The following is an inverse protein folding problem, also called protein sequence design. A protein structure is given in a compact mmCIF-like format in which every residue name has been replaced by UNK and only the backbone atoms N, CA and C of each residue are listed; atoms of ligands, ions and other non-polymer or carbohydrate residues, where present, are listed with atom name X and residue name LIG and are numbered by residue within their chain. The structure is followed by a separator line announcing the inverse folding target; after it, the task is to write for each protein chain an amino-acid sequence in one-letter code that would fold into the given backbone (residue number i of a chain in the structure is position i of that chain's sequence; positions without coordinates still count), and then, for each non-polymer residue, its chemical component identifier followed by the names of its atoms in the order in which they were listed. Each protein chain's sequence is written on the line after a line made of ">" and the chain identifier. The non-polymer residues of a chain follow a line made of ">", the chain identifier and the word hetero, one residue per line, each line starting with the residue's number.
data_IF_203140028338
#
_entry.id   IF_203140028338
#
_cell.length_a   1.000
_cell.length_b   1.000
_cell.length_c   1.000
_cell.angle_alpha   90.00
_cell.angle_beta   90.00
_cell.angle_gamma   90.00
#
_symmetry.space_group_name_H-M   'P 1'
#
loop_
_entity.id
_entity.type
_entity.pdbx_description
1 polymer ?
#
# COMPACT_ATOMS: atom_id res chain seq x y z
N UNK A 1 -8.88 7.28 20.59
CA UNK A 1 -10.29 7.52 19.46
C UNK A 1 -11.63 7.60 20.18
N UNK A 2 -12.07 8.53 20.98
CA UNK A 2 -13.74 7.81 21.65
C UNK A 2 -14.68 7.28 20.31
N UNK A 3 -15.12 5.88 20.70
CA UNK A 3 -16.11 5.31 19.81
C UNK A 3 -17.01 5.83 19.11
N UNK A 4 -17.21 7.25 19.57
CA UNK A 4 -18.15 8.18 18.93
C UNK A 4 -17.43 8.52 17.82
N UNK A 5 -16.29 9.33 17.82
CA UNK A 5 -15.36 9.94 16.48
C UNK A 5 -15.55 8.82 15.01
N UNK A 6 -15.20 7.52 15.29
CA UNK A 6 -14.70 6.92 14.40
C UNK A 6 -16.65 6.37 13.78
N UNK A 7 -17.35 6.36 14.76
CA UNK A 7 -19.26 6.16 14.02
C UNK A 7 -19.11 7.32 12.50
N UNK A 8 -18.92 8.79 13.59
CA UNK A 8 -19.30 9.94 13.39
C UNK A 8 -18.26 9.82 12.20
N UNK A 9 -16.80 9.55 11.94
CA UNK A 9 -16.17 9.51 10.43
C UNK A 9 -16.91 8.53 9.46
N UNK A 10 -17.43 7.28 9.78
CA UNK A 10 -17.84 6.18 9.01
C UNK A 10 -18.97 6.93 8.00
N UNK A 11 -20.07 7.61 9.33
CA UNK A 11 -21.05 8.51 8.53
C UNK A 11 -20.90 9.45 7.43
N UNK A 12 -19.81 10.30 7.67
CA UNK A 12 -19.31 11.49 7.06
C UNK A 12 -18.76 10.70 6.11
N UNK A 13 -18.15 9.57 5.62
CA UNK A 13 -17.65 9.27 4.62
C UNK A 13 -18.49 8.38 3.74
N UNK A 14 -19.28 7.51 3.87
CA UNK A 14 -20.75 7.29 3.52
C UNK A 14 -21.76 8.08 2.81
N UNK A 15 -21.79 9.80 3.75
CA UNK A 15 -22.76 10.50 3.03
C UNK A 15 -22.40 10.98 2.38
N UNK A 16 -20.88 11.18 2.09
CA UNK A 16 -19.86 12.10 0.85
C UNK A 16 -20.27 11.15 -0.38
N UNK A 17 -19.56 9.87 0.20
CA UNK A 17 -19.48 9.06 -1.43
C UNK A 17 -21.61 8.96 -2.29
N UNK A 18 -22.04 9.08 -1.06
CA UNK A 18 -23.72 8.68 -1.22
C UNK A 18 -24.06 10.13 -2.01
N UNK A 19 -24.17 11.26 -1.51
CA UNK A 19 -23.43 12.44 -2.55
C UNK A 19 -23.01 12.79 -3.62
N UNK A 20 -22.30 12.57 -3.75
CA UNK A 20 -21.16 12.25 -4.67
C UNK A 20 -21.88 11.52 -5.84
N UNK A 21 -22.18 10.48 -5.06
CA UNK A 21 -22.75 9.55 -6.12
C UNK A 21 -24.39 10.08 -6.82
N UNK A 22 -24.78 10.83 -6.23
CA UNK A 22 -26.27 11.01 -6.35
C UNK A 22 -26.47 12.27 -6.79
N UNK A 23 -24.85 12.87 -7.35
CA UNK A 23 -25.32 14.34 -8.55
C UNK A 23 -24.58 13.67 -10.04
N UNK A 24 -25.26 14.51 -10.87
CA UNK A 24 -25.01 14.50 -12.20
C UNK A 24 -23.66 14.61 -12.93
N UNK A 25 -23.29 13.97 -13.79
CA UNK A 25 -22.12 13.90 -14.12
C UNK A 25 -21.16 15.06 -13.64
N UNK A 26 -21.21 15.42 -14.24
CA UNK A 26 -20.17 16.98 -14.50
C UNK A 26 -20.89 17.81 -12.92
N UNK A 27 -21.10 17.48 -12.01
CA UNK A 27 -21.35 18.10 -10.63
C UNK A 27 -20.65 17.18 -9.80
N UNK A 28 -20.87 15.75 -10.19
CA UNK A 28 -20.77 14.64 -9.18
C UNK A 28 -18.93 15.24 -9.98
N UNK A 29 -18.30 15.41 -10.39
CA UNK A 29 -17.05 15.90 -10.92
C UNK A 29 -16.44 16.76 -10.28
N UNK A 30 -17.55 18.02 -10.36
CA UNK A 30 -16.61 19.39 -9.73
C UNK A 30 -16.65 19.26 -8.17
N UNK A 31 -17.36 18.04 -7.44
CA UNK A 31 -17.00 17.65 -5.98
C UNK A 31 -16.17 16.96 -5.80
N UNK A 32 -15.96 15.99 -6.42
CA UNK A 32 -14.62 15.07 -5.96
C UNK A 32 -13.54 15.52 -5.30
N UNK A 33 -13.11 16.83 -5.55
CA UNK A 33 -11.90 17.63 -4.66
C UNK A 33 -12.08 17.00 -3.33
N UNK A 34 -13.14 17.85 -3.09
CA UNK A 34 -13.95 17.88 -1.48
C UNK A 34 -12.93 16.24 -1.07
N UNK A 35 -13.87 15.25 -1.84
CA UNK A 35 -13.98 14.08 -0.80
C UNK A 35 -12.96 13.01 -0.55
N UNK A 36 -11.75 13.53 -1.85
CA UNK A 36 -10.47 13.19 -2.11
C UNK A 36 -10.03 14.25 -1.07
N UNK A 37 -9.81 15.02 -0.76
CA UNK A 37 -9.28 16.14 0.25
C UNK A 37 -10.17 15.28 1.84
N UNK A 38 -10.93 15.44 1.84
CA UNK A 38 -11.34 14.71 3.26
C UNK A 38 -10.83 12.96 3.10
N UNK A 39 -10.58 12.29 2.73
CA UNK A 39 -9.81 10.97 2.57
C UNK A 39 -8.45 11.19 3.23
N UNK A 40 -7.58 12.68 2.48
CA UNK A 40 -6.32 12.97 2.60
C UNK A 40 -5.81 13.51 3.46
N UNK A 41 -6.60 14.37 4.07
CA UNK A 41 -6.48 15.41 5.17
C UNK A 41 -6.72 15.05 7.09
N UNK A 42 -7.96 14.31 6.89
CA UNK A 42 -8.43 13.87 8.08
C UNK A 42 -7.61 12.48 8.74
N UNK A 43 -7.19 12.93 9.96
CA UNK A 43 -5.83 12.30 10.51
C UNK A 43 -5.69 10.72 10.34
N UNK A 44 -6.95 10.09 10.15
CA UNK A 44 -7.43 9.15 10.62
C UNK A 44 -7.34 8.30 8.99
N UNK A 45 -8.29 8.82 8.42
CA UNK A 45 -8.69 8.45 7.14
C UNK A 45 -7.08 8.83 6.21
N UNK A 46 -6.25 9.88 5.84
CA UNK A 46 -4.65 10.17 5.78
C UNK A 46 -4.39 9.18 6.10
N UNK A 47 -4.18 8.55 7.36
CA UNK A 47 -3.55 7.40 7.58
C UNK A 47 -3.01 6.26 6.62
N UNK A 48 -4.44 5.79 6.47
CA UNK A 48 -5.34 4.61 5.56
C UNK A 48 -4.70 5.18 4.52
N UNK A 49 -5.11 6.40 3.46
CA UNK A 49 -4.83 6.03 2.27
C UNK A 49 -3.49 6.64 2.00
N UNK A 50 -2.41 6.91 2.84
CA UNK A 50 -1.11 6.71 2.58
C UNK A 50 -0.78 4.98 2.65
N UNK A 51 -1.32 4.30 3.39
CA UNK A 51 -0.87 3.05 2.89
C UNK A 51 -1.55 2.53 1.96
N UNK A 52 -3.32 2.81 1.85
CA UNK A 52 -3.38 2.79 0.57
C UNK A 52 -2.71 2.73 -1.00
N UNK A 53 -1.97 4.17 -0.79
CA UNK A 53 -1.12 4.76 -2.01
C UNK A 53 -0.29 4.30 -1.99
N UNK A 54 0.36 3.60 -1.44
CA UNK A 54 1.57 2.95 -1.41
C UNK A 54 1.41 1.33 -1.51
N UNK A 55 0.64 0.67 -0.89
CA UNK A 55 0.09 -0.32 -1.86
C UNK A 55 -0.22 -0.17 -3.45
N UNK A 56 -0.76 0.79 -3.97
CA UNK A 56 -1.09 0.75 -5.29
C UNK A 56 0.19 1.29 -6.15
N UNK A 57 0.70 2.06 -5.55
CA UNK A 57 2.36 2.11 -6.19
C UNK A 57 2.96 1.22 -6.43
N UNK A 58 3.07 -0.16 -5.30
CA UNK A 58 3.82 -1.39 -5.10
C UNK A 58 3.17 -2.36 -6.48
N UNK A 59 1.43 -2.25 -6.40
CA UNK A 59 0.74 -3.24 -7.62
C UNK A 59 1.03 -2.65 -9.17
N UNK A 60 1.69 -1.58 -8.94
CA UNK A 60 1.68 -1.03 -10.69
C UNK A 60 3.28 -1.12 -10.94
N UNK A 61 4.31 -0.69 -9.77
CA UNK A 61 5.18 -0.94 -9.96
C UNK A 61 5.87 -2.54 -10.03
N UNK A 62 5.29 -3.74 -9.86
CA UNK A 62 5.39 -4.76 -10.34
C UNK A 62 5.20 -5.00 -11.27
N UNK A 63 4.54 -4.59 -12.29
CA UNK A 63 4.47 -4.53 -13.55
C UNK A 63 5.72 -3.47 -14.32
N UNK A 64 5.73 -2.53 -13.57
CA UNK A 64 6.58 -1.78 -14.79
C UNK A 64 8.04 -1.89 -14.63
N UNK A 65 8.58 -2.59 -13.21
CA UNK A 65 9.94 -2.01 -12.83
C UNK A 65 10.10 -3.85 -12.98
N UNK A 66 9.17 -4.82 -12.68
CA UNK A 66 9.85 -6.10 -12.88
C UNK A 66 9.60 -6.89 -13.68
N UNK A 67 8.58 -6.51 -14.31
CA UNK A 67 7.84 -7.68 -15.70
C UNK A 67 8.15 -6.97 -16.79
N UNK A 68 8.20 -5.98 -17.01
CA UNK A 68 8.59 -4.60 -18.50
C UNK A 68 9.86 -4.98 -18.26
N UNK A 69 11.01 -4.86 -17.12
CA UNK A 69 12.42 -4.68 -17.55
C UNK A 69 12.35 -6.41 -18.27
N UNK A 70 12.17 -7.54 -17.43
CA UNK A 70 12.04 -8.52 -17.94
C UNK A 70 11.63 -8.94 -19.37
N UNK A 71 11.28 -8.36 -20.14
CA UNK A 71 10.83 -8.34 -21.18
C UNK A 71 11.62 -7.59 -21.91
N UNK A 72 12.14 -6.60 -21.69
CA UNK A 72 12.84 -5.35 -22.22
C UNK A 72 14.51 -6.38 -22.34
N UNK A 73 14.46 -7.11 -21.55
CA UNK A 73 16.22 -8.13 -21.47
C UNK A 73 16.08 -8.86 -22.47
N UNK A 74 14.51 -9.43 -22.39
CA UNK A 74 14.51 -11.29 -23.07
C UNK A 74 14.47 -10.79 -24.62
N UNK A 75 13.79 -9.28 -24.87
CA UNK A 75 13.84 -9.03 -26.54
C UNK A 75 15.36 -8.10 -26.92
N UNK A 76 15.84 -7.53 -25.83
CA UNK A 76 17.28 -7.31 -26.23
C UNK A 76 18.18 -8.26 -26.67
N UNK A 77 17.76 -9.63 -25.63
CA UNK A 77 19.00 -10.94 -25.62
C UNK A 77 18.57 -11.64 -27.55
N UNK A 78 17.40 -11.43 -27.45
CA UNK A 78 16.77 -12.31 -28.64
C UNK A 78 17.19 -11.23 -30.01
N UNK A 79 17.03 -9.64 -29.77
CA UNK A 79 17.61 -8.89 -31.15
C UNK A 79 18.90 -8.80 -31.21
N UNK A 80 20.13 -8.85 -30.36
CA UNK A 80 21.32 -9.11 -30.30
C UNK A 80 21.86 -10.82 -31.42
N UNK A 81 21.29 -12.00 -30.96
CA UNK A 81 20.75 -12.88 -31.82
C UNK A 81 20.27 -13.29 -33.16
N UNK A 82 19.71 -12.34 -33.48
CA UNK A 82 18.73 -12.26 -35.05
C UNK A 82 18.70 -11.02 -35.39
N UNK A 83 20.18 -9.82 -35.06
CA UNK A 83 19.77 -8.82 -35.61
C UNK A 83 20.32 -8.27 -37.10
N UNK A 84 21.51 -9.16 -36.99
CA UNK A 84 22.23 -9.18 -37.98
C UNK A 84 21.55 -9.41 -39.48
N UNK A 85 20.95 -10.76 -39.71
CA UNK A 85 20.40 -11.09 -40.69
C UNK A 85 18.87 -10.43 -41.05
N UNK A 86 18.05 -9.78 -39.74
CA UNK A 86 16.73 -9.06 -39.62
C UNK A 86 17.10 -8.00 -39.91
N UNK A 87 18.60 -6.98 -40.16
CA UNK A 87 19.48 -6.14 -40.94
C UNK A 87 19.12 -6.00 -42.11
N UNK A 88 19.91 -6.95 -43.24
CA UNK A 88 20.09 -7.80 -44.27
C UNK A 88 19.03 -7.58 -45.16
N UNK A 89 17.90 -8.72 -44.43
CA UNK A 89 16.80 -8.40 -45.18
C UNK A 89 15.85 -6.78 -44.91
N UNK A 90 16.37 -6.94 -43.97
CA UNK A 90 15.43 -5.75 -44.15
C UNK A 90 15.97 -4.33 -44.89
N UNK A 91 17.47 -4.08 -45.20
CA UNK A 91 17.80 -3.15 -46.27
C UNK A 91 17.44 -3.35 -47.69
N UNK A 92 17.50 -5.07 -48.09
CA UNK A 92 16.84 -5.10 -49.31
C UNK A 92 15.54 -5.26 -48.96
N UNK A 93 14.10 -5.36 -48.76
CA UNK A 93 13.29 -4.66 -48.76
C UNK A 93 13.46 -3.26 -48.82
N UNK A 94 13.89 -2.76 -48.01
CA UNK A 94 13.80 -0.93 -48.43
C UNK A 94 14.10 -0.67 -49.39
N UNK A 95 14.97 -0.93 -50.56
CA UNK A 95 14.97 -1.02 -51.99
C UNK A 95 14.12 -1.65 -52.85
N UNK A 96 12.99 -1.92 -52.00
CA UNK A 96 11.85 -2.49 -52.93
C UNK A 96 10.37 -1.11 -52.71
N UNK A 97 9.99 -1.11 -53.89
CA UNK A 97 9.09 0.67 -53.51
C UNK A 97 8.03 0.08 -53.48
N UNK A 98 7.50 -1.18 -53.05
CA UNK A 98 5.96 -1.42 -52.73
C UNK A 98 6.15 -1.96 -51.24
N UNK A 99 7.32 -2.17 -50.81
CA UNK A 99 7.38 -2.32 -49.42
C UNK A 99 7.52 -1.46 -48.77
N UNK A 100 7.98 -0.58 -49.17
CA UNK A 100 8.85 1.41 -48.58
C UNK A 100 7.46 1.89 -47.34
N UNK A 101 5.84 1.66 -47.79
CA UNK A 101 4.91 2.90 -46.91
C UNK A 101 5.04 1.96 -45.66
N UNK A 102 4.78 0.71 -45.46
CA UNK A 102 4.31 0.01 -44.33
C UNK A 102 5.83 -0.39 -43.36
N UNK A 103 6.81 -0.11 -43.58
CA UNK A 103 7.43 0.04 -42.88
C UNK A 103 8.51 1.29 -41.89
N UNK A 104 7.36 2.46 -42.63
CA UNK A 104 7.78 3.37 -41.42
C UNK A 104 6.72 3.88 -40.60
N UNK A 105 5.58 3.02 -40.32
CA UNK A 105 4.60 2.93 -39.04
C UNK A 105 5.28 2.40 -37.87
N UNK A 106 6.61 1.13 -38.22
CA UNK A 106 6.96 1.01 -36.81
C UNK A 106 8.50 1.07 -36.56
N UNK A 107 8.83 2.42 -37.51
CA UNK A 107 10.17 2.67 -37.24
C UNK A 107 10.85 1.79 -37.97
N UNK A 108 12.74 2.32 -37.73
CA UNK A 108 13.43 1.42 -38.33
C UNK A 108 14.55 0.04 -37.23
N UNK A 109 14.47 -0.99 -37.60
CA UNK A 109 15.00 -1.96 -36.71
C UNK A 109 16.65 -1.14 -36.38
N UNK A 110 17.40 -0.39 -37.02
CA UNK A 110 18.38 0.26 -36.58
C UNK A 110 18.25 1.26 -34.85
N UNK A 111 17.15 1.46 -34.87
CA UNK A 111 16.78 2.03 -34.04
C UNK A 111 16.11 1.24 -32.55
N UNK A 112 16.22 0.22 -32.80
CA UNK A 112 15.43 -0.69 -32.00
C UNK A 112 15.90 -0.46 -30.48
N UNK A 113 17.62 -0.92 -30.45
CA UNK A 113 18.29 -0.57 -29.03
C UNK A 113 18.15 0.98 -28.32
N UNK A 114 18.10 1.53 -29.01
CA UNK A 114 17.49 3.18 -28.68
C UNK A 114 15.89 2.88 -28.15
N UNK A 115 15.04 2.62 -28.78
CA UNK A 115 13.79 2.24 -28.20
C UNK A 115 13.85 1.49 -27.04
N UNK A 116 14.46 0.73 -26.99
CA UNK A 116 14.51 0.05 -25.72
C UNK A 116 15.12 0.82 -24.53
N UNK A 117 15.89 1.63 -24.91
CA UNK A 117 16.21 2.73 -23.63
C UNK A 117 15.32 2.87 -23.43
N UNK A 118 14.42 3.85 -24.00
CA UNK A 118 13.14 4.75 -23.74
C UNK A 118 12.17 3.79 -22.45
N UNK A 119 12.40 4.21 -21.67
CA UNK A 119 11.08 4.33 -19.99
C UNK A 119 10.11 4.99 -19.71
N UNK A 120 9.08 4.21 -19.63
CA UNK A 120 7.75 4.93 -19.01
C UNK A 120 6.83 4.32 -19.35
N UNK A 121 6.13 3.82 -18.70
CA UNK A 121 4.72 3.11 -18.08
C UNK A 121 3.89 4.15 -17.03
N UNK A 122 2.99 5.42 -17.31
CA UNK A 122 2.72 6.20 -16.68
C UNK A 122 0.85 5.24 -16.52
N UNK A 123 0.74 4.96 -15.29
CA UNK A 123 -0.84 4.46 -14.82
C UNK A 123 -1.44 5.88 -15.53
N UNK A 124 -2.81 5.67 -16.23
CA UNK A 124 -3.55 6.62 -17.22
C UNK A 124 -4.58 7.63 -16.06
N UNK A 125 -5.08 8.58 -15.92
CA UNK A 125 -5.99 9.17 -15.30
C UNK A 125 -7.73 8.47 -15.07
N UNK A 126 -7.77 7.98 -16.62
CA UNK A 126 -8.67 7.11 -17.16
C UNK A 126 -8.42 5.91 -17.43
N UNK A 127 -9.86 4.90 -16.91
CA UNK A 127 -9.56 3.57 -17.60
C UNK A 127 -9.90 3.28 -18.84
N UNK A 128 -9.31 3.44 -19.76
CA UNK A 128 -9.29 2.90 -21.47
C UNK A 128 -8.24 3.32 -22.14
N UNK A 129 -7.68 2.63 -22.98
CA UNK A 129 -7.50 1.30 -24.00
C UNK A 129 -6.90 0.26 -23.21
N UNK A 130 -7.51 -1.23 -23.38
CA UNK A 130 -6.69 -1.94 -23.35
C UNK A 130 -5.43 -2.48 -24.21
N UNK A 131 -5.08 -1.03 -24.93
CA UNK A 131 -3.76 -0.81 -25.56
C UNK A 131 -2.72 -0.89 -24.41
N UNK A 132 -2.15 -2.32 -24.66
CA UNK A 132 -0.53 -1.82 -23.67
C UNK A 132 0.49 -0.90 -24.47
N UNK A 133 0.84 -0.02 -23.77
CA UNK A 133 1.57 1.03 -23.71
C UNK A 133 2.97 0.72 -23.80
N UNK A 134 3.20 -0.69 -22.79
CA UNK A 134 4.52 -1.03 -22.32
C UNK A 134 5.89 -0.89 -23.57
N UNK A 135 6.57 -0.84 -23.16
CA UNK A 135 7.88 -0.89 -24.12
C UNK A 135 7.95 -1.98 -24.68
N UNK A 136 7.97 -3.24 -23.96
CA UNK A 136 7.25 -4.43 -24.13
C UNK A 136 6.69 -4.97 -25.41
N UNK A 137 5.53 -4.53 -24.93
CA UNK A 137 3.96 -4.68 -26.09
C UNK A 137 4.28 -4.29 -27.42
N UNK A 138 5.26 -2.47 -27.38
CA UNK A 138 5.20 -1.95 -28.11
C UNK A 138 6.63 -2.83 -29.37
N UNK A 139 7.37 -3.29 -28.11
CA UNK A 139 8.88 -3.68 -28.96
C UNK A 139 8.23 -5.60 -29.57
N UNK A 140 7.26 -6.08 -28.99
CA UNK A 140 7.07 -7.02 -29.74
C UNK A 140 5.97 -7.32 -30.72
N UNK A 141 5.28 -6.68 -31.12
CA UNK A 141 4.73 -5.82 -32.44
C UNK A 141 6.14 -5.14 -33.56
N UNK A 142 6.66 -4.79 -33.07
CA UNK A 142 8.07 -4.13 -34.23
C UNK A 142 8.47 -5.30 -34.83
N UNK A 143 8.97 -6.90 -33.74
CA UNK A 143 9.71 -7.36 -34.20
C UNK A 143 9.12 -8.59 -35.05
N UNK A 144 7.52 -8.56 -34.68
CA UNK A 144 6.93 -9.36 -35.58
C UNK A 144 6.45 -8.76 -36.72
N UNK A 145 6.62 -7.54 -36.79
CA UNK A 145 5.91 -6.83 -38.24
C UNK A 145 7.72 -6.92 -39.00
N UNK A 146 8.62 -7.15 -38.84
CA UNK A 146 9.91 -7.10 -39.35
C UNK A 146 9.93 -8.82 -39.99
N UNK A 147 9.94 -9.73 -39.18
CA UNK A 147 9.94 -11.10 -39.33
C UNK A 147 9.06 -10.88 -40.44
N UNK A 148 7.81 -10.92 -40.53
CA UNK A 148 7.22 -10.50 -41.39
C UNK A 148 7.36 -10.56 -42.54
N UNK A 149 7.54 -9.04 -42.76
CA UNK A 149 8.86 -8.77 -44.24
C UNK A 149 9.89 -9.80 -44.72
N UNK A 150 10.15 -10.34 -43.61
CA UNK A 150 11.73 -11.23 -43.69
C UNK A 150 10.88 -12.59 -44.40
N UNK A 151 9.51 -13.15 -44.36
CA UNK A 151 9.04 -14.25 -44.73
C UNK A 151 9.12 -14.54 -46.23
N UNK A 152 9.73 -13.63 -47.10
CA UNK A 152 9.38 -13.82 -48.64
C UNK A 152 11.36 -14.39 -48.67
N UNK A 153 12.11 -13.99 -47.79
CA UNK A 153 13.21 -14.04 -48.08
C UNK A 153 14.48 -15.15 -47.41
N UNK A 154 13.85 -15.42 -46.24
CA UNK A 154 14.71 -15.88 -45.08
C UNK A 154 14.90 -17.50 -44.81
N UNK A 155 15.85 -17.55 -44.36
CA UNK A 155 16.44 -18.88 -43.48
C UNK A 155 15.65 -19.57 -42.41
N UNK A 156 14.09 -20.61 -43.02
CA UNK A 156 13.05 -20.88 -42.28
C UNK A 156 12.94 -21.34 -41.13
N UNK A 157 14.04 -21.90 -40.46
CA UNK A 157 14.74 -22.57 -39.52
C UNK A 157 15.09 -21.41 -38.28
N UNK A 158 15.31 -19.93 -38.40
CA UNK A 158 15.75 -19.04 -38.34
C UNK A 158 14.62 -18.40 -38.06
N UNK A 159 14.08 -17.90 -38.81
CA UNK A 159 12.41 -17.48 -38.41
C UNK A 159 11.63 -18.47 -37.67
N UNK A 160 11.52 -19.21 -37.84
CA UNK A 160 10.19 -20.66 -36.92
C UNK A 160 11.37 -20.36 -35.21
N UNK A 161 12.34 -20.02 -35.19
CA UNK A 161 12.99 -20.16 -33.59
C UNK A 161 12.79 -18.64 -33.16
N UNK A 162 13.24 -17.81 -34.05
CA UNK A 162 12.45 -16.21 -33.47
C UNK A 162 11.01 -16.40 -33.31
N UNK A 163 10.57 -16.69 -34.38
CA UNK A 163 8.65 -16.56 -33.90
C UNK A 163 8.05 -17.37 -32.60
N UNK A 164 9.11 -18.58 -32.02
CA UNK A 164 8.76 -19.12 -31.05
C UNK A 164 9.40 -18.84 -29.80
N UNK A 165 10.67 -17.76 -29.63
CA UNK A 165 10.87 -16.95 -28.72
C UNK A 165 10.37 -16.19 -28.64
N UNK A 166 10.04 -15.51 -29.27
CA UNK A 166 8.89 -14.17 -29.60
C UNK A 166 7.93 -14.23 -28.73
N UNK A 167 6.53 -15.74 -29.18
CA UNK A 167 5.72 -16.13 -29.08
C UNK A 167 5.29 -16.12 -27.20
N UNK A 168 6.72 -17.00 -26.79
CA UNK A 168 7.22 -17.21 -25.26
C UNK A 168 7.01 -15.96 -24.52
N UNK A 169 7.65 -14.77 -25.08
CA UNK A 169 7.87 -13.38 -24.53
C UNK A 169 6.61 -12.63 -24.54
N UNK A 170 5.63 -12.93 -25.65
CA UNK A 170 4.47 -12.78 -26.01
C UNK A 170 3.29 -13.37 -24.80
N UNK A 171 3.04 -14.57 -24.66
CA UNK A 171 2.56 -15.06 -23.38
C UNK A 171 2.51 -14.78 -22.71
N UNK A 172 3.76 -14.42 -21.84
CA UNK A 172 3.76 -14.22 -20.83
C UNK A 172 3.73 -12.87 -20.06
N UNK A 173 3.74 -11.84 -21.11
CA UNK A 173 3.51 -10.04 -21.26
C UNK A 173 2.41 -10.69 -20.81
N UNK A 174 1.41 -10.84 -21.86
CA UNK A 174 -0.56 -10.61 -21.55
C UNK A 174 -0.72 -11.62 -20.60
N UNK A 175 0.11 -12.42 -20.12
CA UNK A 175 -0.62 -13.05 -18.36
C UNK A 175 -0.10 -11.62 -17.68
N UNK A 176 1.26 -10.98 -17.59
CA UNK A 176 1.27 -9.93 -16.70
C UNK A 176 0.54 -9.11 -16.96
N UNK A 177 0.24 -8.37 -17.97
CA UNK A 177 -0.31 -7.08 -18.81
C UNK A 177 -2.18 -7.53 -18.14
N UNK A 178 -2.77 -8.77 -18.55
CA UNK A 178 -3.81 -8.83 -18.10
C UNK A 178 -4.22 -8.85 -16.16
N UNK A 179 -3.16 -9.79 -15.68
CA UNK A 179 -3.00 -9.00 -14.01
C UNK A 179 -2.99 -7.72 -13.64
N UNK A 180 -2.13 -6.98 -14.37
CA UNK A 180 -2.17 -5.78 -14.32
C UNK A 180 -3.10 -5.16 -13.93
N UNK A 181 -3.75 -4.85 -15.70
CA UNK A 181 -5.41 -4.68 -15.63
C UNK A 181 -6.68 -5.01 -14.54
N UNK A 182 -6.24 -6.02 -14.31
CA UNK A 182 -7.13 -6.98 -13.32
C UNK A 182 -7.16 -6.07 -11.78
N UNK A 183 -5.74 -6.25 -11.46
CA UNK A 183 -4.92 -4.77 -9.71
C UNK A 183 -5.76 -3.45 -10.43
N UNK A 184 -5.42 -2.81 -11.81
CA UNK A 184 -5.83 -1.84 -11.91
C UNK A 184 -7.22 -1.28 -11.78
N UNK A 185 -8.21 -2.35 -12.08
CA UNK A 185 -9.58 -2.76 -11.69
C UNK A 185 -10.21 -2.88 -10.14
N UNK A 186 -9.29 -3.54 -9.42
CA UNK A 186 -9.75 -3.93 -8.17
C UNK A 186 -9.34 -3.51 -7.10
N UNK A 187 -7.77 -3.08 -7.69
CA UNK A 187 -7.48 -2.44 -6.07
C UNK A 187 -7.74 -0.80 -5.64
N UNK A 188 -7.86 -0.67 -4.66
CA UNK A 188 -8.24 0.40 -3.88
C UNK A 188 -7.43 1.36 -3.70
N UNK A 189 -6.11 1.02 -3.91
CA UNK A 189 -4.72 1.86 -3.55
C UNK A 189 -4.87 2.41 -5.39
N UNK A 190 -5.39 1.91 -6.20
CA UNK A 190 -4.46 2.09 -7.28
C UNK A 190 -5.90 3.30 -7.77
N UNK A 191 -7.13 2.80 -6.95
CA UNK A 191 -8.75 3.36 -7.22
C UNK A 191 -8.70 4.96 -6.70
N UNK A 192 -7.55 4.95 -5.73
CA UNK A 192 -7.28 6.31 -5.24
C UNK A 192 -6.18 7.12 -5.52
N UNK A 193 -5.41 6.78 -6.23
CA UNK A 193 -4.38 7.34 -7.35
C UNK A 193 -4.75 7.88 -8.48
N UNK A 194 -6.15 6.95 -9.28
CA UNK A 194 -6.88 7.56 -10.06
C UNK A 194 -8.04 8.42 -9.48
N UNK A 195 -8.63 8.60 -8.59
CA UNK A 195 -9.73 9.80 -7.74
C UNK A 195 -8.42 11.02 -7.60
N UNK A 196 -7.30 10.51 -7.17
CA UNK A 196 -6.44 11.59 -7.03
C UNK A 196 -6.20 12.50 -8.22
N UNK A 197 -5.93 12.16 -9.45
CA UNK A 197 -5.33 12.04 -10.64
C UNK A 197 -6.51 13.13 -11.30
N UNK A 198 -7.78 13.02 -11.24
CA UNK A 198 -9.23 13.10 -11.73
C UNK A 198 -9.17 14.62 -10.68
N UNK A 199 -9.29 14.55 -9.50
CA UNK A 199 -9.50 15.66 -8.88
C UNK A 199 -8.49 16.84 -9.04
N UNK A 200 -7.16 16.24 -8.94
CA UNK A 200 -5.92 17.32 -9.84
C UNK A 200 -6.28 18.15 -11.40
N UNK A 201 -7.12 17.03 -11.93
CA UNK A 201 -7.09 17.48 -13.47
C UNK A 201 -8.29 18.48 -13.38
N UNK A 202 -8.91 18.51 -12.19
CA UNK A 202 -10.46 19.43 -12.30
C UNK A 202 -9.85 20.67 -11.32
N UNK A 203 -8.96 21.11 -10.46
CA UNK A 203 -8.88 22.18 -10.42
C UNK A 203 -7.48 22.83 -11.18
N UNK A 204 -7.80 23.63 -11.11
CA UNK A 204 -6.87 24.59 -11.96
C UNK A 204 -5.64 24.80 -10.94
N UNK A 205 -4.27 25.05 -11.29
CA UNK A 205 -3.30 25.01 -10.71
C UNK A 205 -3.08 25.75 -9.64
N UNK A 206 -4.14 25.81 -8.43
CA UNK A 206 -3.98 26.77 -7.17
C UNK A 206 -2.95 26.13 -6.23
N UNK A 207 -2.20 25.39 -6.63
CA UNK A 207 -1.12 24.73 -6.01
C UNK A 207 0.51 25.88 -6.01
N UNK A 208 -0.09 26.62 -7.39
CA UNK A 208 0.91 27.47 -8.04
C UNK A 208 0.45 28.83 -7.99
N UNK A 209 -0.95 29.33 -7.30
CA UNK A 209 -0.99 30.36 -6.79
C UNK A 209 0.08 31.09 -6.39
N UNK A 210 0.88 31.96 -6.99
CA UNK A 210 1.49 33.24 -6.20
C UNK A 210 1.05 34.32 -6.69
N UNK A 211 1.37 34.91 -5.19
CA UNK A 211 0.74 36.38 -5.56
C UNK A 211 1.71 37.40 -5.92
N UNK A 212 2.93 36.96 -6.27
CA UNK A 212 3.79 37.75 -6.87
C UNK A 212 4.29 37.72 -8.57
N UNK A 213 3.73 36.43 -8.89
CA UNK A 213 3.48 36.33 -10.76
C UNK A 213 2.50 37.21 -10.89
N UNK A 214 2.17 38.38 -12.26
CA UNK A 214 1.57 39.11 -12.52
C UNK A 214 -0.34 38.20 -13.50
N UNK A 215 -0.86 38.88 -13.63
CA UNK A 215 -2.23 38.14 -14.15
C UNK A 215 -1.77 37.37 -15.54
N UNK A 216 -0.88 37.81 -16.28
CA UNK A 216 -0.82 37.13 -17.45
C UNK A 216 -0.15 36.24 -17.66
N UNK A 217 1.15 35.77 -16.19
CA UNK A 217 1.73 35.25 -16.38
C UNK A 217 0.78 33.71 -15.33
N UNK A 218 -0.07 33.94 -14.70
CA UNK A 218 -1.13 33.23 -14.08
C UNK A 218 -2.21 32.57 -15.15
N UNK A 219 -2.86 33.52 -16.20
CA UNK A 219 -3.45 33.28 -17.34
C UNK A 219 -2.61 32.26 -18.07
N UNK A 220 -1.64 32.62 -18.56
CA UNK A 220 -0.80 31.57 -19.13
C UNK A 220 -0.44 30.49 -18.32
N UNK A 221 -0.10 30.32 -17.15
CA UNK A 221 -0.29 28.70 -16.49
C UNK A 221 -1.63 27.84 -16.10
N UNK A 222 -2.56 28.88 -16.53
CA UNK A 222 -4.25 28.50 -16.38
C UNK A 222 -4.77 27.74 -17.85
N UNK A 223 -4.05 28.48 -18.29
CA UNK A 223 -3.99 28.13 -20.16
C UNK A 223 -3.26 26.80 -20.24
N UNK A 224 -2.20 26.42 -20.03
CA UNK A 224 -1.20 25.44 -19.98
C UNK A 224 -1.72 24.46 -19.41
N UNK A 225 -2.54 24.24 -18.26
CA UNK A 225 -2.89 24.14 -17.87
C UNK A 225 -4.50 23.11 -18.23
N UNK A 226 -5.00 23.81 -18.76
CA UNK A 226 -6.22 23.60 -19.37
C UNK A 226 -5.83 22.76 -20.82
N UNK A 227 -4.71 22.80 -21.40
CA UNK A 227 -4.17 22.38 -22.76
C UNK A 227 -3.75 20.85 -22.02
N UNK A 228 -2.94 20.65 -21.01
CA UNK A 228 -2.09 19.54 -20.53
C UNK A 228 -3.43 18.64 -19.52
N UNK A 229 -4.13 19.22 -19.12
CA UNK A 229 -5.12 18.26 -18.25
C UNK A 229 -6.08 17.38 -19.49
N UNK A 230 -6.10 16.52 -19.60
CA UNK A 230 -6.94 15.53 -19.94
C UNK A 230 -8.42 15.90 -19.90
N UNK A 231 -8.45 15.74 -18.47
CA UNK A 231 -10.05 15.87 -17.72
C UNK A 231 -10.51 17.30 -18.02
N UNK A 232 -9.82 18.33 -17.74
CA UNK A 232 -10.47 19.74 -17.94
C UNK A 232 -10.57 19.95 -19.57
N UNK A 233 -9.50 19.10 -20.65
CA UNK A 233 -10.17 19.39 -21.76
C UNK A 233 -11.42 18.50 -22.50
N UNK A 234 -11.76 17.43 -21.62
CA UNK A 234 -12.96 16.49 -21.74
C UNK A 234 -14.17 17.54 -20.94
N UNK A 235 -14.13 17.96 -20.19
CA UNK A 235 -14.88 19.27 -19.71
C UNK A 235 -15.22 19.88 -20.48
N UNK A 236 -14.23 21.21 -20.89
CA UNK A 236 -14.24 22.23 -21.32
C UNK A 236 -14.24 22.49 -22.51
N UNK A 237 -13.15 21.15 -23.40
CA UNK A 237 -13.29 21.33 -24.97
C UNK A 237 -13.86 20.28 -25.59
N UNK A 238 -14.90 19.50 -25.75
CA UNK A 238 -15.44 18.51 -26.33
C UNK A 238 -14.56 18.26 -27.78
N UNK A 239 -13.82 17.25 -28.10
CA UNK A 239 -12.94 16.86 -29.15
C UNK A 239 -13.45 15.55 -28.85
N UNK A 240 -13.14 14.97 -30.44
CA UNK A 240 -14.47 13.35 -30.71
C UNK A 240 -13.66 12.20 -29.72
N UNK A 241 -12.08 12.32 -29.28
CA UNK A 241 -10.88 11.65 -29.21
C UNK A 241 -10.28 11.30 -27.44
N UNK A 242 -11.53 12.56 -26.95
CA UNK A 242 -10.93 12.10 -25.06
C UNK A 242 -12.48 11.60 -24.41
N UNK A 243 -12.34 10.87 -23.22
CA UNK A 243 -13.58 10.18 -22.65
C UNK A 243 -14.58 11.37 -21.93
N UNK A 244 -15.69 11.50 -22.20
CA UNK A 244 -17.06 11.65 -21.96
C UNK A 244 -16.53 12.60 -20.57
N UNK A 245 -17.73 13.48 -20.05
CA UNK A 245 -17.75 13.20 -18.28
C UNK A 245 -18.50 12.48 -17.84
N UNK A 246 -19.32 12.13 -18.51
CA UNK A 246 -20.12 10.75 -18.17
C UNK A 246 -19.24 9.63 -17.78
N UNK A 247 -18.25 9.16 -18.57
CA UNK A 247 -17.63 8.12 -18.71
C UNK A 247 -16.58 8.81 -17.53
N UNK A 248 -15.76 10.07 -17.44
CA UNK A 248 -15.22 10.21 -16.27
C UNK A 248 -15.76 10.08 -14.75
N UNK A 249 -17.05 10.50 -14.90
CA UNK A 249 -18.10 10.57 -13.60
C UNK A 249 -18.54 8.82 -13.47
N UNK A 250 -19.25 7.82 -14.37
CA UNK A 250 -19.02 6.35 -14.20
C UNK A 250 -17.48 5.62 -13.52
N UNK A 251 -16.46 6.23 -14.04
CA UNK A 251 -15.09 5.65 -13.66
C UNK A 251 -14.62 6.01 -11.87
N UNK A 252 -15.34 7.22 -11.86
CA UNK A 252 -15.27 8.06 -10.52
C UNK A 252 -15.82 7.33 -9.42
N UNK A 253 -17.30 7.14 -10.02
CA UNK A 253 -18.69 6.51 -8.59
C UNK A 253 -17.88 4.85 -8.40
N UNK A 254 -17.36 4.08 -9.48
CA UNK A 254 -16.64 2.41 -9.33
C UNK A 254 -15.56 2.87 -8.15
N UNK A 255 -14.70 4.33 -8.80
CA UNK A 255 -13.90 3.72 -7.51
C UNK A 255 -13.38 4.31 -6.38
N UNK A 256 -14.55 5.56 -5.99
CA UNK A 256 -15.15 5.70 -4.95
C UNK A 256 -15.43 4.80 -4.22
N UNK A 257 -16.29 3.72 -4.65
CA UNK A 257 -17.17 2.58 -4.18
C UNK A 257 -15.96 2.02 -3.79
N UNK A 258 -14.68 1.54 -4.47
CA UNK A 258 -13.75 0.51 -3.98
C UNK A 258 -12.96 1.15 -2.69
N UNK A 259 -12.57 2.64 -2.72
CA UNK A 259 -12.03 3.21 -1.83
C UNK A 259 -12.60 3.36 -0.36
N UNK A 260 -13.92 3.74 -0.63
CA UNK A 260 -15.17 3.69 0.64
C UNK A 260 -15.07 2.37 1.20
N UNK A 261 -15.11 1.38 0.63
CA UNK A 261 -15.13 -0.30 1.41
C UNK A 261 -13.88 -0.40 1.79
N UNK A 262 -13.26 -0.31 1.58
CA UNK A 262 -11.65 -0.39 2.08
C UNK A 262 -11.29 0.49 3.14
N UNK A 263 -11.53 2.09 3.22
CA UNK A 263 -11.39 2.59 3.90
C UNK A 263 -12.41 2.28 5.45
N UNK A 264 -13.62 1.98 5.20
CA UNK A 264 -14.64 1.34 5.78
C UNK A 264 -14.20 -0.04 7.00
N UNK A 265 -14.12 -0.54 6.03
CA UNK A 265 -12.82 -1.97 6.19
C UNK A 265 -11.55 -2.00 7.41
N UNK A 266 -10.69 -0.98 7.11
CA UNK A 266 -9.70 -0.48 7.72
C UNK A 266 -10.02 0.11 8.79
N UNK A 267 -11.14 1.06 8.50
CA UNK A 267 -11.70 1.67 9.64
C UNK A 267 -12.24 1.22 10.69
N UNK A 268 -12.96 -0.18 10.17
CA UNK A 268 -13.80 -1.35 10.82
C UNK A 268 -12.83 -2.09 11.74
N UNK A 269 -11.25 -2.31 11.43
CA UNK A 269 -10.38 -3.16 11.71
C UNK A 269 -9.39 -2.15 12.46
N UNK A 270 -9.57 -0.94 12.33
CA UNK A 270 -8.78 -0.16 13.37
C UNK A 270 -9.55 0.13 14.62
N UNK A 271 -11.14 0.43 14.18
CA UNK A 271 -12.11 0.34 15.48
C UNK A 271 -12.28 -1.24 16.50
N UNK A 272 -11.87 -2.14 14.95
CA UNK A 272 -11.56 -3.50 15.52
C UNK A 272 -9.47 -3.59 16.36
N UNK A 273 -9.24 -4.29 16.79
CA UNK A 273 -7.98 -5.09 17.53
C UNK A 273 -7.30 -3.65 18.36
N UNK A 274 -6.88 -2.45 18.01
CA UNK A 274 -6.33 -1.22 18.85
C UNK A 274 -7.90 -1.01 19.48
N UNK A 275 -8.67 -0.89 19.63
CA UNK A 275 -9.91 -0.54 20.19
C UNK A 275 -9.85 -1.44 21.33
N UNK A 276 -9.75 -2.49 21.30
CA UNK A 276 -10.14 -3.42 22.04
C UNK A 276 -9.17 -3.92 23.26
N UNK A 277 -7.58 -3.38 22.61
CA UNK A 277 -6.23 -3.28 23.47
C UNK A 277 -6.68 -2.07 24.39
N UNK A 278 -6.98 -0.84 23.87
CA UNK A 278 -6.97 0.24 24.60
C UNK A 278 -8.04 -0.03 25.77
N UNK A 279 -9.27 -0.71 25.24
CA UNK A 279 -10.21 -0.90 26.35
C UNK A 279 -9.97 -1.75 27.25
N UNK A 280 -9.06 -3.03 27.00
CA UNK A 280 -8.53 -4.15 27.82
C UNK A 280 -7.35 -3.15 28.60
N UNK A 281 -6.29 -1.79 28.15
CA UNK A 281 -6.06 -0.94 29.05
C UNK A 281 -6.46 -0.40 30.02
N UNK A 282 -7.56 0.14 29.80
CA UNK A 282 -8.56 1.06 30.44
C UNK A 282 -9.08 0.30 31.56
N UNK A 283 -9.13 -1.12 31.08
CA UNK A 283 -10.00 -1.90 32.08
C UNK A 283 -9.11 -2.53 33.30
N UNK A 284 -7.69 -2.86 32.50
CA UNK A 284 -6.53 -2.82 33.77
C UNK A 284 -6.22 -2.06 34.91
N UNK A 285 -5.82 -0.99 34.19
CA UNK A 285 -5.80 0.42 34.46
C UNK A 285 -6.38 1.07 36.10
N UNK A 286 -7.77 0.68 35.81
CA UNK A 286 -9.47 1.27 36.27
C UNK A 286 -9.96 0.19 37.52
N UNK A 287 -9.85 -1.22 36.88
CA UNK A 287 -10.55 -1.97 37.60
C UNK A 287 -9.69 -3.14 37.96
N UNK A 288 -9.01 -3.55 37.38
CA UNK A 288 -8.40 -4.60 37.27
C UNK A 288 -7.15 -4.53 38.32
N UNK A 289 -6.47 -3.56 38.22
CA UNK A 289 -5.16 -3.02 38.20
C UNK A 289 -4.69 -4.03 40.00
N UNK A 290 -5.59 -3.72 40.77
CA UNK A 290 -5.45 -4.21 42.55
C UNK A 290 -5.11 -5.82 42.31
N UNK A 291 -6.41 -6.33 41.79
CA UNK A 291 -6.11 -7.63 41.50
C UNK A 291 -5.46 -8.47 41.10
N UNK A 292 -5.07 -7.98 39.57
CA UNK A 292 -3.94 -8.24 39.16
C UNK A 292 -2.56 -8.36 40.04
N UNK A 293 -2.52 -7.21 40.40
CA UNK A 293 -1.05 -7.07 41.71
C UNK A 293 -1.61 -8.69 42.40
N UNK A 294 -2.37 -8.73 43.85
CA UNK A 294 -2.47 -9.67 44.54
C UNK A 294 -2.15 -10.86 43.76
N UNK A 295 -2.95 -11.18 42.61
CA UNK A 295 -2.24 -12.79 41.76
C UNK A 295 -1.11 -13.11 41.88
N UNK A 296 -0.50 -11.79 40.80
CA UNK A 296 1.25 -12.12 40.45
C UNK A 296 1.80 -12.20 42.16
N UNK A 297 1.36 -11.80 42.87
CA UNK A 297 1.94 -12.32 44.02
C UNK A 297 1.91 -13.33 44.87
N UNK A 298 0.70 -13.27 45.11
CA UNK A 298 0.39 -15.16 45.39
C UNK A 298 0.92 -15.99 44.39
N UNK A 299 1.17 -15.84 43.38
CA UNK A 299 1.66 -16.67 42.30
C UNK A 299 3.45 -16.75 42.92
N UNK A 300 4.25 -15.66 42.98
CA UNK A 300 5.72 -15.49 43.58
C UNK A 300 5.88 -16.44 45.10
N UNK A 301 4.83 -16.37 45.60
CA UNK A 301 4.21 -17.48 46.75
C UNK A 301 4.80 -18.69 46.73
N UNK A 302 3.32 -19.24 45.69
CA UNK A 302 3.26 -20.67 45.71
C UNK A 302 3.94 -21.06 44.93
N UNK A 303 4.83 -20.48 44.11
CA UNK A 303 5.33 -20.83 43.09
C UNK A 303 6.76 -20.22 42.74
N UNK A 304 7.88 -20.10 43.61
CA UNK A 304 9.34 -19.64 43.29
C UNK A 304 9.51 -19.81 42.34
N UNK A 305 9.78 -18.68 41.11
CA UNK A 305 10.04 -19.11 39.47
C UNK A 305 8.94 -18.79 38.26
N UNK A 306 7.53 -18.77 38.59
CA UNK A 306 6.56 -18.58 37.89
C UNK A 306 6.62 -17.64 37.14
N UNK A 307 6.90 -17.26 36.21
CA UNK A 307 6.16 -16.48 35.22
C UNK A 307 4.63 -15.46 35.53
N UNK A 308 5.30 -14.22 36.09
CA UNK A 308 4.22 -13.39 36.31
C UNK A 308 3.50 -12.68 34.81
N UNK A 309 4.51 -12.63 33.41
CA UNK A 309 4.17 -12.39 32.53
C UNK A 309 2.89 -13.65 31.75
N UNK A 310 2.69 -14.77 31.87
CA UNK A 310 2.48 -15.76 31.33
C UNK A 310 0.62 -15.27 32.36
N UNK A 311 0.37 -14.98 33.49
CA UNK A 311 -0.69 -14.83 33.86
C UNK A 311 -1.42 -13.31 33.23
N UNK A 312 -0.29 -12.36 33.04
CA UNK A 312 -1.03 -11.03 32.81
C UNK A 312 -1.03 -11.63 31.53
N UNK A 313 -0.59 -12.31 30.42
CA UNK A 313 -1.10 -12.80 29.30
C UNK A 313 -2.37 -13.50 29.06
N UNK A 314 -2.17 -14.15 29.68
CA UNK A 314 -3.33 -15.48 29.85
C UNK A 314 -5.05 -14.37 30.17
N UNK A 315 -4.67 -13.44 31.47
CA UNK A 315 -5.85 -12.54 31.30
C UNK A 315 -6.26 -11.47 29.86
N UNK A 316 -5.05 -11.29 29.35
CA UNK A 316 -5.49 -10.81 27.76
C UNK A 316 -5.81 -11.31 26.81
N UNK A 317 -5.78 -13.07 26.54
CA UNK A 317 -6.19 -13.96 26.46
C UNK A 317 -7.51 -13.93 26.49
N UNK A 318 -8.15 -14.66 27.93
CA UNK A 318 -9.43 -13.98 28.18
C UNK A 318 -10.56 -13.08 28.01
N UNK A 319 -9.89 -11.82 28.35
CA UNK A 319 -10.30 -10.75 27.70
C UNK A 319 -10.52 -10.23 26.26
N UNK A 320 -9.84 -11.16 25.46
CA UNK A 320 -10.09 -11.07 23.79
C UNK A 320 -10.86 -11.62 23.49
N UNK A 321 -10.42 -13.57 24.25
CA UNK A 321 -12.25 -14.30 24.07
C UNK A 321 -13.38 -13.75 24.26
N UNK A 322 -13.39 -12.97 25.50
CA UNK A 322 -14.93 -12.53 25.90
C UNK A 322 -15.63 -11.26 24.49
N UNK A 323 -14.67 -11.24 24.20
CA UNK A 323 -14.81 -9.85 23.35
C UNK A 323 -15.36 -10.66 21.69
N UNK A 324 -15.11 -11.94 21.33
CA UNK A 324 -15.62 -12.78 20.69
C UNK A 324 -13.92 -13.14 19.58
N UNK A 325 -13.49 -12.99 20.41
CA UNK A 325 -12.00 -13.57 19.49
C UNK A 325 -11.48 -14.64 19.35
N UNK A 326 -10.51 -15.43 18.80
CA UNK A 326 -10.27 -17.22 19.24
C UNK A 326 -8.69 -16.29 19.83
N UNK A 327 -7.88 -15.83 20.49
CA UNK A 327 -6.97 -15.83 20.92
C UNK A 327 -6.35 -17.18 21.32
N UNK A 328 -5.24 -17.91 20.96
CA UNK A 328 -4.05 -19.10 20.58
C UNK A 328 -3.12 -18.51 21.75
N UNK A 329 -3.11 -18.49 23.15
CA UNK A 329 -2.41 -17.90 24.25
C UNK A 329 -0.97 -19.29 24.33
N UNK A 330 0.13 -19.18 24.02
CA UNK A 330 1.43 -19.70 23.78
C UNK A 330 1.31 -20.85 22.95
N UNK A 331 0.64 -20.75 21.92
CA UNK A 331 0.47 -21.90 20.93
C UNK A 331 1.67 -22.30 20.16
N UNK A 332 2.10 -23.32 19.76
CA UNK A 332 3.15 -23.30 18.44
C UNK A 332 2.47 -22.97 17.33
N UNK A 333 2.86 -21.65 16.74
CA UNK A 333 2.88 -22.05 15.14
C UNK A 333 3.62 -21.23 14.79
N UNK A 334 4.30 -22.25 13.06
CA UNK A 334 6.09 -21.96 12.38
C UNK A 334 7.11 -22.41 13.52
N UNK A 335 6.86 -23.24 14.69
CA UNK A 335 8.26 -23.48 15.14
C UNK A 335 8.02 -22.42 16.48
N UNK A 336 7.28 -21.06 16.38
CA UNK A 336 7.40 -20.02 17.34
C UNK A 336 6.48 -19.96 18.23
N UNK A 337 6.68 -19.88 19.43
CA UNK A 337 5.12 -19.72 20.50
C UNK A 337 4.85 -18.09 20.87
N UNK A 338 4.62 -17.12 20.07
CA UNK A 338 3.97 -16.08 20.46
C UNK A 338 3.01 -15.82 21.57
N UNK A 339 3.05 -15.04 22.27
CA UNK A 339 2.40 -14.43 23.30
C UNK A 339 0.98 -14.96 23.50
N UNK A 340 0.47 -14.68 22.19
CA UNK A 340 -0.74 -14.27 21.77
C UNK A 340 -0.99 -14.47 20.59
N UNK A 341 -1.82 -15.50 19.62
CA UNK A 341 -2.04 -15.25 18.46
C UNK A 341 -3.46 -15.49 17.45
N UNK A 342 -4.12 -14.93 17.18
CA UNK A 342 -5.10 -15.36 16.60
C UNK A 342 -5.57 -14.66 15.01
N UNK A 343 -5.67 -16.16 14.30
CA UNK A 343 -6.10 -16.14 12.77
C UNK A 343 -7.35 -16.59 12.23
N UNK A 344 -8.48 -16.41 13.45
CA UNK A 344 -9.74 -16.82 13.11
C UNK A 344 -10.68 -15.69 12.00
N UNK A 345 -10.05 -14.58 12.53
CA UNK A 345 -10.37 -13.55 11.83
C UNK A 345 -10.13 -13.42 10.40
N UNK A 346 -9.70 -14.04 9.38
CA UNK A 346 -9.22 -14.12 7.84
C UNK A 346 -9.91 -13.02 7.46
N UNK A 347 -9.43 -12.32 6.52
CA UNK A 347 -7.72 -11.87 6.55
C UNK A 347 -6.49 -11.71 7.15
N UNK A 348 -6.71 -11.35 7.86
CA UNK A 348 -5.84 -10.19 8.98
C UNK A 348 -5.86 -10.75 10.22
N UNK A 349 -4.52 -11.95 10.83
CA UNK A 349 -3.95 -12.29 12.08
C UNK A 349 -3.81 -11.18 13.12
N UNK A 350 -4.41 -11.51 14.53
CA UNK A 350 -4.30 -10.76 15.58
C UNK A 350 -3.18 -11.43 16.09
N UNK A 351 -1.87 -10.10 16.17
CA UNK A 351 -0.33 -10.84 17.37
C UNK A 351 -0.55 -9.80 18.55
N UNK A 352 -0.19 -10.16 19.38
CA UNK A 352 -0.08 -9.75 20.19
C UNK A 352 1.24 -10.32 21.28
N UNK A 353 2.39 -9.47 21.89
CA UNK A 353 3.12 -9.42 23.01
C UNK A 353 3.45 -9.05 24.08
N UNK A 354 3.37 -9.61 25.10
CA UNK A 354 3.11 -9.15 26.26
C UNK A 354 4.27 -9.10 27.35
N UNK A 355 4.98 -7.69 27.93
CA UNK A 355 6.13 -7.62 28.63
C UNK A 355 5.54 -6.81 30.02
N UNK A 356 6.43 -7.40 31.38
CA UNK A 356 6.20 -6.81 32.21
C UNK A 356 7.51 -5.97 32.74
N UNK A 357 7.61 -4.89 33.80
CA UNK A 357 8.68 -5.04 34.58
C UNK A 357 8.04 -3.60 35.80
N UNK A 358 9.02 -3.71 37.12
CA UNK A 358 8.90 -3.25 38.22
C UNK A 358 10.07 -2.94 38.88
N UNK A 359 11.10 -2.37 38.05
CA UNK A 359 12.32 -1.92 38.02
C UNK A 359 12.99 -1.07 37.15
N UNK A 360 13.67 -0.05 37.49
CA UNK A 360 14.60 1.00 36.48
C UNK A 360 15.77 0.32 35.73
N UNK A 361 16.47 -0.40 36.50
CA UNK A 361 17.87 -0.90 35.99
C UNK A 361 17.50 -1.73 34.57
N UNK A 362 18.16 -0.87 33.77
CA UNK A 362 18.13 -2.08 32.23
C UNK A 362 16.86 -1.98 31.47
N UNK A 363 16.01 -1.14 32.31
CA UNK A 363 14.71 -0.81 31.58
C UNK A 363 14.44 -0.67 30.21
N UNK A 364 15.17 0.38 29.67
CA UNK A 364 15.28 0.80 28.49
C UNK A 364 15.88 -0.57 27.08
N UNK A 365 16.99 -1.01 27.88
CA UNK A 365 17.53 -1.84 26.85
C UNK A 365 16.36 -3.44 26.73
N UNK A 366 15.81 -3.64 27.87
CA UNK A 366 14.59 -5.00 28.10
C UNK A 366 13.82 -4.19 27.37
N UNK A 367 13.12 -3.25 27.01
CA UNK A 367 12.11 -3.27 26.69
C UNK A 367 12.44 -2.90 24.82
N UNK A 368 13.61 -2.25 23.98
CA UNK A 368 14.51 -2.67 22.87
C UNK A 368 14.31 -4.37 22.69
N UNK A 369 14.63 -4.56 23.26
CA UNK A 369 14.69 -6.03 23.20
C UNK A 369 13.36 -6.36 22.89
N UNK A 370 12.75 -6.69 23.66
CA UNK A 370 11.24 -7.07 23.74
C UNK A 370 10.43 -6.57 22.00
N UNK A 371 11.28 -5.42 21.81
CA UNK A 371 10.61 -5.17 20.19
C UNK A 371 11.20 -5.90 19.40
N UNK A 372 12.63 -6.09 19.54
CA UNK A 372 13.05 -6.91 18.33
C UNK A 372 12.64 -8.10 18.36
N UNK A 373 12.48 -8.72 19.48
CA UNK A 373 11.63 -10.27 19.62
C UNK A 373 10.17 -9.96 18.83
N UNK A 374 9.48 -8.71 18.82
CA UNK A 374 8.26 -8.50 18.52
C UNK A 374 8.20 -8.92 16.92
N UNK A 375 9.36 -8.11 16.47
CA UNK A 375 9.85 -8.08 14.99
C UNK A 375 9.78 -9.29 14.17
N UNK A 376 11.04 -10.22 14.95
CA UNK A 376 10.90 -11.26 14.28
C UNK A 376 10.36 -11.77 14.56
N UNK A 377 9.46 -12.50 15.73
CA UNK A 377 8.68 -13.49 15.64
C UNK A 377 7.22 -13.02 14.63
N UNK A 378 6.73 -11.60 14.42
CA UNK A 378 6.16 -11.17 13.23
C UNK A 378 6.57 -11.64 11.63
N UNK A 379 7.91 -11.37 11.69
CA UNK A 379 8.32 -11.54 10.06
C UNK A 379 8.12 -13.05 10.10
N UNK A 380 8.82 -13.82 11.12
CA UNK A 380 8.42 -15.60 10.98
C UNK A 380 6.38 -15.98 10.60
N UNK A 381 6.14 -15.37 11.54
CA UNK A 381 4.01 -15.60 11.44
C UNK A 381 3.80 -15.08 9.75
N UNK A 382 4.33 -14.20 8.95
CA UNK A 382 3.97 -13.96 8.24
C UNK A 382 4.23 -14.70 6.54
N UNK A 383 5.40 -15.69 6.99
CA UNK A 383 5.58 -16.52 6.05
C UNK A 383 4.30 -17.81 5.81
N UNK A 384 3.28 -17.57 6.80
CA UNK A 384 2.17 -18.60 6.90
C UNK A 384 0.59 -17.96 7.38
N UNK A 385 0.73 -16.63 7.78
CA UNK A 385 -0.67 -15.93 8.01
C UNK A 385 -0.51 -14.32 7.53
N UNK A 386 -0.80 -13.59 7.27
CA UNK A 386 -0.97 -12.05 6.77
C UNK A 386 -1.46 -11.24 8.44
N UNK A 387 -0.22 -10.79 8.74
CA UNK A 387 -0.50 -9.99 10.11
C UNK A 387 -0.59 -9.08 9.59
N UNK A 388 -1.28 -8.11 9.94
CA UNK A 388 -1.40 -6.00 9.40
C UNK A 388 -1.04 -5.15 10.35
N UNK A 389 -1.40 -6.06 11.63
CA UNK A 389 -1.10 -5.34 13.00
C UNK A 389 -0.16 -6.24 13.91
N UNK A 390 0.86 -5.33 15.26
CA UNK A 390 1.64 -6.01 15.66
C UNK A 390 1.10 -5.11 17.42
N UNK A 391 0.64 -6.01 18.39
CA UNK A 391 0.59 -4.80 19.80
C UNK A 391 1.94 -5.82 20.88
N UNK A 392 2.50 -4.62 20.95
CA UNK A 392 3.47 -4.93 22.43
C UNK A 392 3.02 -4.50 23.68
N UNK A 393 1.99 -5.02 24.45
CA UNK A 393 1.87 -5.14 26.05
C UNK A 393 2.64 -4.55 26.78
N UNK A 394 2.84 -3.84 27.41
CA UNK A 394 3.82 -3.21 28.76
C UNK A 394 3.18 -3.29 30.02
N UNK A 395 3.22 -4.12 30.35
CA UNK A 395 2.35 -3.87 32.07
C UNK A 395 3.40 -3.32 33.21
N UNK A 396 3.06 -2.20 33.68
CA UNK A 396 4.34 -1.60 34.68
C UNK A 396 3.47 -2.08 36.29
N UNK A 397 4.51 -3.12 36.64
CA UNK A 397 3.80 -3.12 38.41
C UNK A 397 4.96 -2.05 38.95
N UNK A 398 5.73 -1.48 38.52
CA UNK A 398 6.16 -0.93 39.70
C UNK A 398 7.42 0.15 38.19
N UNK A 399 8.26 0.90 39.03
CA UNK A 399 9.46 1.51 38.34
C UNK A 399 8.99 2.72 38.17
N UNK A 400 9.55 3.52 36.90
CA UNK A 400 9.61 4.72 36.56
C UNK A 400 8.50 4.68 35.10
N UNK A 401 7.62 5.32 35.24
CA UNK A 401 6.62 5.48 34.09
C UNK A 401 7.32 5.52 32.64
N UNK A 402 6.69 4.58 31.66
CA UNK A 402 7.55 4.66 30.72
C UNK A 402 6.33 5.07 29.34
N UNK A 403 7.10 6.24 28.51
CA UNK A 403 6.20 6.38 27.25
C UNK A 403 6.58 6.11 26.33
N UNK A 404 5.67 5.56 25.48
CA UNK A 404 6.14 5.43 23.93
C UNK A 404 5.39 6.53 22.68
N UNK A 405 6.18 6.56 21.61
CA UNK A 405 5.13 7.40 20.61
C UNK A 405 4.09 6.10 20.55
N UNK A 406 2.98 6.92 19.28
CA UNK A 406 2.03 6.15 19.58
C UNK A 406 1.92 4.75 18.50
N UNK A 407 3.07 4.89 17.27
CA UNK A 407 3.27 3.55 16.72
C UNK A 407 4.38 3.58 16.49
N UNK A 408 5.22 2.39 15.81
CA UNK A 408 6.18 2.28 15.59
C UNK A 408 6.32 1.43 13.86
N UNK A 409 6.68 2.34 13.03
CA UNK A 409 6.57 1.64 11.42
C UNK A 409 7.98 0.53 10.84
N UNK A 410 7.92 -0.47 10.34
CA UNK A 410 9.09 -0.77 10.10
C UNK A 410 8.60 -1.88 8.74
N UNK A 411 9.40 -2.20 7.96
CA UNK A 411 9.14 -2.98 6.63
C UNK A 411 8.07 -3.07 6.01
N UNK A 412 6.85 -1.86 6.35
CA UNK A 412 5.51 -1.96 6.75
C UNK A 412 4.41 -2.40 7.24
N UNK A 413 5.11 -2.43 8.27
CA UNK A 413 4.23 -3.45 9.21
C UNK A 413 4.30 -2.29 10.45
N UNK A 414 3.13 -2.00 11.23
CA UNK A 414 3.18 -0.97 11.81
C UNK A 414 2.88 -1.51 13.65
N UNK A 415 3.28 -1.54 14.54
CA UNK A 415 3.78 -2.16 15.82
C UNK A 415 2.85 -0.80 16.82
N UNK A 416 2.09 -1.02 17.66
CA UNK A 416 1.55 -0.50 18.72
C UNK A 416 2.05 -0.64 20.27
N UNK A 417 3.25 -0.08 20.66
CA UNK A 417 3.79 -0.39 21.72
C UNK A 417 2.70 0.50 22.76
N UNK A 418 2.02 -0.13 23.98
CA UNK A 418 0.90 0.26 24.69
C UNK A 418 1.24 -0.32 26.19
N UNK A 419 1.98 0.72 27.03
CA UNK A 419 2.13 1.09 28.50
C UNK A 419 0.67 0.39 28.98
N UNK A 420 0.23 -0.27 29.86
CA UNK A 420 -0.81 -0.43 30.64
C UNK A 420 -0.39 -0.68 32.23
N UNK A 421 -0.59 0.42 32.65
CA UNK A 421 0.08 0.91 34.47
C UNK A 421 -0.79 0.21 35.26
N UNK A 422 -0.01 -0.69 35.90
CA UNK A 422 -0.76 -1.32 37.19
C UNK A 422 -0.07 -1.18 38.24
N UNK A 423 0.56 -0.20 38.19
CA UNK A 423 1.70 0.06 39.45
C UNK A 423 0.72 0.70 40.98
N UNK A 424 1.35 0.39 41.65
CA UNK A 424 0.31 0.65 43.34
C UNK A 424 0.29 2.48 43.16
N UNK A 425 -1.08 3.08 43.58
CA UNK A 425 -1.55 4.33 43.52
C UNK A 425 -0.55 4.79 44.11
N UNK A 426 0.78 4.85 45.54
CA UNK A 426 1.78 5.79 46.20
C UNK A 426 2.64 5.87 44.83
N UNK A 427 2.40 5.16 44.13
CA UNK A 427 3.67 5.55 42.59
C UNK A 427 3.14 6.00 41.56
N UNK A 428 2.29 6.74 41.59
CA UNK A 428 1.75 7.20 40.26
C UNK A 428 0.99 8.72 40.78
N UNK A 429 1.28 9.68 39.39
CA UNK A 429 0.68 11.10 39.40
C UNK A 429 1.71 11.83 40.27
N UNK A 430 1.23 12.81 41.03
CA UNK A 430 1.77 13.63 41.89
C UNK A 430 2.78 12.46 42.73
N UNK A 431 2.89 11.86 42.93
CA UNK A 431 3.60 11.04 44.35
C UNK A 431 4.14 9.56 42.86
N UNK A 432 4.86 10.28 41.70
CA UNK A 432 5.74 10.04 41.18
C UNK A 432 6.87 10.41 41.57
N UNK A 433 7.88 9.60 42.10
CA UNK A 433 9.11 9.81 42.40
C UNK A 433 10.20 9.81 41.33
N UNK A 434 10.34 9.26 39.78
CA UNK A 434 11.19 9.13 38.63
C UNK A 434 10.26 9.71 37.79
N UNK A 435 11.09 10.74 37.10
CA UNK A 435 10.79 11.12 35.64
C UNK A 435 10.42 10.26 34.58
N UNK A 436 9.91 10.60 33.88
CA UNK A 436 9.39 9.47 32.69
C UNK A 436 10.40 9.31 32.14
N UNK A 437 10.40 8.28 31.39
CA UNK A 437 11.50 7.37 30.49
C UNK A 437 10.60 7.25 28.87
N UNK A 438 10.82 8.31 28.43
CA UNK A 438 10.38 8.26 26.87
C UNK A 438 11.35 7.67 26.17
N UNK A 439 10.39 6.48 25.23
CA UNK A 439 11.24 5.44 24.43
C UNK A 439 10.82 6.02 23.20
N UNK A 440 11.96 6.37 22.03
CA UNK A 440 11.07 6.91 20.91
C UNK A 440 10.61 5.95 19.83
N UNK A 441 10.19 6.14 18.77
CA UNK A 441 9.72 5.11 17.49
C UNK A 441 10.66 4.81 17.06
N UNK A 442 12.01 5.45 16.74
CA UNK A 442 13.34 4.89 16.56
C UNK A 442 14.21 3.80 17.10
N UNK A 443 14.24 4.25 18.61
CA UNK A 443 14.78 3.32 19.10
C UNK A 443 14.35 1.95 19.47
N UNK A 444 13.20 1.50 18.59
CA UNK A 444 12.39 -0.04 18.45
C UNK A 444 12.74 -0.09 17.60
N UNK A 445 13.05 0.27 16.22
CA UNK A 445 13.38 -0.50 15.33
C UNK A 445 14.92 -1.19 15.52
N UNK A 446 14.84 -2.29 14.42
CA UNK A 446 16.53 -2.85 15.10
C UNK A 446 17.27 -2.19 13.38
N UNK A 447 18.48 -1.88 14.41
CA UNK A 447 19.38 -1.01 13.92
C UNK A 447 20.24 -1.58 12.41
N UNK A 448 19.38 -1.51 11.53
CA UNK A 448 20.06 -1.92 10.12
C UNK A 448 21.53 -1.56 10.07
N UNK A 449 22.81 -2.60 10.79
CA UNK A 449 23.93 -2.57 9.80
C UNK A 449 23.55 -2.56 8.36
N UNK A 450 23.87 -1.24 7.98
CA UNK A 450 24.51 -1.49 6.78
C UNK A 450 25.97 -1.74 6.70
#
# INVERSE_FOLDING_TARGET
>A
MHPTYASELRDILLRQAEYLKGLDDSRALMALPSFVDLVCTEPTLSAISKDLLYEGEQQTSNFVVEHDAWGVNSLKSLWSEHSNWLLELWRDAEKDEETAPSIGIYGKPTDFDDFLAKRGHESPPFREATEDKSVTGAAIKKIEAWADLANGNAKKSQLDDLRKRLNHISQQHDKAFRQYLLNEAAHAGVALTRLRKIAAGLLPAYYNWNPEKNVHEQNMDVLLWLKDSQISNALFSPTKFQPTPAEYAGQMRRDIDLVVVEILRRVGLHLSYRALILRLKTRCERFDGDSLRERMERLSKMKPGARKEDLLTEHCARYLFDQGLNPLFNASIVRLRPDLFDSSSAPEALYVEAKQYSETNGLRKKLQKATWQVWSTWSELEGSNRVSEGYLLVFRVGGPLVQFDDRVRFQNKTLYPILVDIAPPNMRGSREKSQPIHIAAAEMIPSTNT
#
